data_IF_658415912839
#
_entry.id   IF_658415912839
#
_cell.length_a   1.000
_cell.length_b   1.000
_cell.length_c   1.000
_cell.angle_alpha   90.00
_cell.angle_beta   90.00
_cell.angle_gamma   90.00
#
_symmetry.space_group_name_H-M   'P 1'
#
loop_
_entity.id
_entity.type
_entity.pdbx_description
1 polymer ?
#
# COMPACT_ATOMS: atom_id res chain seq x y z
N UNK A 1 -3.90 1.77 12.84
CA UNK A 1 -5.10 0.16 12.76
C UNK A 1 -4.13 -0.50 13.90
N UNK A 2 -4.86 -1.85 14.68
CA UNK A 2 -4.94 -2.34 15.51
C UNK A 2 -4.07 -3.73 15.57
N UNK A 3 -3.24 -4.40 16.21
CA UNK A 3 -2.82 -5.46 16.11
C UNK A 3 -2.87 -6.47 17.09
N UNK A 4 -3.21 -7.78 17.22
CA UNK A 4 -4.41 -8.56 18.02
C UNK A 4 -3.53 -9.99 18.27
N UNK A 5 -3.48 -10.42 19.21
CA UNK A 5 -3.17 -11.99 19.40
C UNK A 5 -4.36 -12.58 19.00
N UNK A 6 -4.12 -13.42 18.20
CA UNK A 6 -5.31 -14.90 17.68
C UNK A 6 -5.64 -15.51 18.83
N UNK A 7 -4.45 -16.31 19.57
CA UNK A 7 -5.01 -17.19 20.51
C UNK A 7 -5.78 -17.07 21.93
N UNK A 8 -5.65 -15.59 22.01
CA UNK A 8 -6.18 -14.89 23.47
C UNK A 8 -7.28 -13.81 23.61
N UNK A 9 -6.99 -13.36 21.89
CA UNK A 9 -8.29 -12.17 21.45
C UNK A 9 -7.61 -10.74 22.14
N UNK A 10 -6.28 -10.89 22.53
CA UNK A 10 -5.75 -9.39 23.49
C UNK A 10 -5.36 -8.42 22.43
N UNK A 11 -5.16 -7.57 22.46
CA UNK A 11 -4.61 -6.19 21.58
C UNK A 11 -3.33 -6.13 21.96
N UNK A 12 -2.39 -6.32 21.69
CA UNK A 12 -0.80 -6.54 21.02
C UNK A 12 -0.67 -4.55 21.22
N UNK A 13 -1.20 -4.11 20.28
CA UNK A 13 -0.70 -2.82 19.64
C UNK A 13 -1.38 -2.01 18.96
N UNK A 14 -1.42 -0.18 19.16
CA UNK A 14 -2.26 0.30 18.40
C UNK A 14 -1.05 1.23 17.46
N UNK A 15 -1.35 1.44 15.85
CA UNK A 15 -0.29 2.06 14.95
C UNK A 15 -1.32 3.49 14.86
N UNK A 16 -0.46 4.20 15.16
CA UNK A 16 -1.20 5.89 15.42
C UNK A 16 -0.02 6.32 13.66
N UNK A 17 -1.05 7.19 13.35
CA UNK A 17 -0.24 8.57 12.40
C UNK A 17 -1.17 7.64 10.82
N UNK A 18 -2.17 6.79 10.64
CA UNK A 18 -3.05 6.86 9.19
C UNK A 18 -3.92 8.09 9.70
N UNK A 19 -3.48 8.96 8.97
CA UNK A 19 -5.08 10.35 9.00
C UNK A 19 -6.35 9.74 8.29
N UNK A 20 -5.92 9.09 7.04
CA UNK A 20 -7.69 8.56 7.23
C UNK A 20 -7.77 6.84 7.45
N UNK A 21 -9.08 6.00 6.87
CA UNK A 21 -9.14 4.97 6.79
C UNK A 21 -8.29 3.84 6.03
N UNK A 22 -7.85 2.76 6.67
CA UNK A 22 -6.93 1.81 6.44
C UNK A 22 -7.82 0.89 5.20
N UNK A 23 -7.16 0.97 3.93
CA UNK A 23 -8.58 0.03 3.33
C UNK A 23 -7.14 -1.39 2.90
N UNK A 24 -5.95 -1.67 3.04
CA UNK A 24 -5.63 -2.70 2.61
C UNK A 24 -4.83 -2.87 3.78
N UNK A 25 -3.99 -4.14 4.30
CA UNK A 25 -2.56 -4.38 4.85
C UNK A 25 -2.05 -6.05 4.35
N UNK A 26 -0.47 -5.82 4.94
CA UNK A 26 -0.30 -7.27 4.09
C UNK A 26 1.01 -7.27 5.33
N UNK A 27 1.36 -8.09 5.64
CA UNK A 27 2.53 -8.81 6.61
C UNK A 27 3.63 -8.89 5.62
N UNK A 28 5.09 -8.66 6.04
CA UNK A 28 6.30 -8.83 5.10
C UNK A 28 6.92 -10.44 5.63
N UNK A 29 7.29 -10.88 4.96
CA UNK A 29 7.39 -12.51 5.14
C UNK A 29 8.31 -11.89 5.93
N UNK A 30 9.09 -11.06 6.71
CA UNK A 30 10.13 -10.93 7.58
C UNK A 30 9.75 -11.09 8.85
N UNK A 31 8.33 -11.17 8.69
CA UNK A 31 7.31 -11.35 10.31
C UNK A 31 7.92 -9.97 10.93
N UNK A 32 8.73 -9.17 10.92
CA UNK A 32 8.71 -7.71 11.97
C UNK A 32 8.33 -6.44 11.12
N UNK A 33 7.50 -6.56 10.05
CA UNK A 33 7.04 -5.50 9.18
C UNK A 33 5.60 -5.88 8.80
N UNK A 34 4.67 -4.70 8.64
CA UNK A 34 3.58 -4.78 7.70
C UNK A 34 3.57 -3.78 6.86
N UNK A 35 2.86 -3.48 5.27
CA UNK A 35 2.71 -2.79 5.01
C UNK A 35 0.79 -2.14 4.76
N UNK A 36 0.65 -0.81 4.63
CA UNK A 36 -0.72 -0.61 4.60
C UNK A 36 -1.50 0.07 3.33
N UNK A 37 -2.31 0.48 2.99
CA UNK A 37 -2.70 1.34 2.05
C UNK A 37 -3.97 2.03 2.81
N UNK A 38 -3.94 3.68 2.56
CA UNK A 38 -4.88 5.12 3.25
C UNK A 38 -6.08 4.79 1.89
N UNK A 39 -6.89 5.71 2.43
CA UNK A 39 -8.17 6.48 2.00
C UNK A 39 -7.18 7.95 1.74
N UNK A 40 -5.80 8.18 2.58
CA UNK A 40 -4.72 9.56 2.31
C UNK A 40 -4.27 9.20 1.14
N UNK A 41 -4.59 8.04 0.71
CA UNK A 41 -3.41 7.88 -0.67
C UNK A 41 -2.29 7.26 -0.49
N UNK A 42 -1.60 7.19 0.98
CA UNK A 42 -0.22 7.41 1.55
C UNK A 42 -0.27 5.44 1.72
N UNK A 43 0.55 4.64 1.28
CA UNK A 43 0.91 3.59 1.44
C UNK A 43 2.18 3.89 2.94
N UNK A 44 2.04 2.87 4.10
CA UNK A 44 2.89 2.85 4.97
C UNK A 44 3.40 1.77 5.37
N UNK A 45 4.75 1.64 5.74
CA UNK A 45 5.22 0.78 6.24
C UNK A 45 6.00 0.33 7.72
N UNK A 46 4.96 -0.47 8.89
CA UNK A 46 5.31 -0.17 10.03
C UNK A 46 6.28 -1.21 10.50
N UNK A 47 6.61 -0.90 11.14
CA UNK A 47 7.52 -1.99 12.46
C UNK A 47 6.22 -2.48 13.66
N UNK A 48 6.57 -4.03 13.41
CA UNK A 48 5.30 -4.30 14.59
C UNK A 48 5.85 -4.43 15.92
N UNK A 49 6.92 -4.55 16.50
CA UNK A 49 7.68 -4.57 17.53
C UNK A 49 7.25 -3.36 18.36
N UNK A 50 7.46 -2.02 17.46
CA UNK A 50 7.72 -1.03 17.81
C UNK A 50 6.80 0.53 18.08
N UNK A 51 5.79 -0.10 17.27
CA UNK A 51 4.29 0.51 16.22
C UNK A 51 4.53 1.91 15.30
N UNK A 52 5.76 1.79 15.08
CA UNK A 52 6.37 3.04 14.59
C UNK A 52 6.45 2.90 13.02
N UNK A 53 5.49 3.82 12.30
CA UNK A 53 5.64 3.99 11.02
C UNK A 53 7.20 4.36 10.59
N UNK A 54 7.59 3.22 9.70
CA UNK A 54 9.26 3.89 9.17
C UNK A 54 9.58 4.50 7.93
N UNK A 55 8.54 4.23 7.13
CA UNK A 55 8.39 4.76 5.64
C UNK A 55 6.70 4.92 5.52
N UNK A 56 6.79 5.94 4.61
CA UNK A 56 5.35 6.65 4.00
C UNK A 56 5.65 6.66 2.57
N UNK A 57 4.96 6.32 1.52
CA UNK A 57 5.40 6.36 0.01
C UNK A 57 4.52 6.96 -0.18
N UNK A 58 4.26 8.43 -0.11
CA UNK A 58 3.39 9.77 -0.71
C UNK A 58 3.61 10.05 -2.32
N UNK A 59 2.41 10.15 -3.23
CA UNK A 59 2.46 10.49 -4.26
C UNK A 59 2.61 9.14 -4.95
N UNK A 60 2.32 7.34 -4.47
CA UNK A 60 2.01 6.39 -4.66
C UNK A 60 0.99 6.29 -5.10
N UNK A 61 -0.02 7.12 -5.50
CA UNK A 61 -1.48 7.23 -5.67
C UNK A 61 -0.66 7.82 -7.38
N UNK A 62 -0.21 7.22 -8.41
CA UNK A 62 0.18 7.29 -9.59
C UNK A 62 -1.02 8.73 -10.85
N UNK A 63 -1.16 8.99 -10.07
CA UNK A 63 -2.52 10.46 -10.45
C UNK A 63 -2.11 11.81 -9.63
N UNK A 64 -2.01 12.44 -9.52
CA UNK A 64 -2.22 13.70 -8.73
C UNK A 64 -3.15 13.98 -8.91
N UNK A 65 -4.19 13.67 -9.79
CA UNK A 65 -6.05 14.43 -9.60
C UNK A 65 -7.32 13.95 -9.37
N UNK A 66 -7.03 12.77 -8.88
CA UNK A 66 -8.00 11.78 -8.20
C UNK A 66 -7.97 10.70 -6.88
N UNK A 67 -8.72 10.67 -6.27
CA UNK A 67 -8.75 10.19 -4.84
C UNK A 67 -8.67 8.59 -5.41
N UNK A 68 -7.59 7.87 -5.65
CA UNK A 68 -7.66 6.15 -5.40
C UNK A 68 -5.86 5.61 -4.39
N UNK A 69 -7.15 5.15 -3.49
CA UNK A 69 -6.09 4.12 -2.49
C UNK A 69 -5.46 3.02 -2.96
N UNK A 70 -4.57 1.98 -3.31
CA UNK A 70 -4.10 0.95 -3.28
C UNK A 70 -4.81 0.10 -3.26
N UNK A 71 -5.61 -0.83 -3.96
CA UNK A 71 -6.47 -1.86 -4.31
C UNK A 71 -6.29 -3.07 -3.91
N UNK A 72 -4.84 -3.48 -4.29
CA UNK A 72 -4.11 -4.22 -3.57
C UNK A 72 -2.46 -3.70 -3.34
N UNK A 73 -2.15 -4.61 -2.14
CA UNK A 73 -0.92 -4.55 -1.81
C UNK A 73 0.11 -6.00 -1.54
N UNK A 74 1.26 -6.58 -2.19
CA UNK A 74 2.03 -7.46 -1.84
C UNK A 74 3.37 -7.25 -1.61
N UNK A 75 3.72 -8.01 -0.82
CA UNK A 75 5.62 -8.26 -0.75
C UNK A 75 5.83 -8.81 -1.87
N UNK A 76 7.28 -8.89 -2.22
CA UNK A 76 7.76 -9.78 -2.54
C UNK A 76 7.78 -10.71 -1.66
N UNK A 77 8.40 -11.94 -2.10
CA UNK A 77 8.99 -13.44 -1.12
C UNK A 77 10.24 -12.91 -0.23
N UNK A 78 11.15 -12.09 -1.09
CA UNK A 78 12.59 -11.67 -0.46
C UNK A 78 12.16 -10.53 0.20
N UNK A 79 10.82 -9.85 0.90
CA UNK A 79 10.12 -8.95 1.82
C UNK A 79 11.20 -7.50 0.68
N UNK A 80 11.96 -7.39 -0.44
CA UNK A 80 12.64 -6.32 -0.31
C UNK A 80 11.87 -5.56 -1.37
N UNK A 81 10.78 -5.47 -1.54
CA UNK A 81 9.23 -4.75 -2.33
C UNK A 81 8.61 -4.89 -2.26
N UNK A 82 7.06 -3.95 -2.63
CA UNK A 82 5.57 -3.90 -2.50
C UNK A 82 5.74 -3.38 -3.64
N UNK A 83 4.34 -4.19 -4.16
CA UNK A 83 3.76 -4.15 -5.34
C UNK A 83 2.69 -3.84 -4.67
N UNK A 84 1.94 -2.35 -5.82
CA UNK A 84 0.98 -2.03 -5.03
C UNK A 84 -0.16 -2.02 -6.43
N UNK A 85 -1.14 -2.22 -6.53
CA UNK A 85 -1.63 -1.59 -7.90
C UNK A 85 -2.82 -0.89 -7.62
N UNK A 86 -3.04 0.48 -8.39
CA UNK A 86 -3.95 1.76 -8.31
C UNK A 86 -4.27 1.62 -9.46
N UNK A 87 -5.80 1.99 -9.46
CA UNK A 87 -6.38 2.81 -10.52
C UNK A 87 -6.87 4.36 -10.64
N UNK A 88 -6.91 4.93 -11.83
CA UNK A 88 -7.33 6.22 -11.87
C UNK A 88 -8.76 5.78 -12.55
N UNK A 89 -9.24 7.22 -12.37
CA UNK A 89 -10.93 7.08 -12.68
C UNK A 89 -10.68 8.60 -12.59
N UNK A 90 -10.89 9.40 -13.99
CA UNK A 90 -11.45 10.80 -14.27
C UNK A 90 -12.23 11.19 -14.92
N UNK A 91 -13.31 10.24 -15.20
CA UNK A 91 -14.88 10.45 -16.19
C UNK A 91 -14.43 10.26 -17.01
N UNK A 92 -13.12 10.29 -17.67
CA UNK A 92 -12.93 10.19 -19.48
C UNK A 92 -12.34 9.04 -19.63
N UNK A 93 -11.17 8.35 -18.65
CA UNK A 93 -10.61 7.28 -18.90
C UNK A 93 -10.38 6.34 -17.47
N UNK A 94 -10.50 5.18 -17.29
CA UNK A 94 -10.14 4.15 -16.44
C UNK A 94 -8.33 3.51 -17.06
N UNK A 95 -7.41 3.95 -15.90
CA UNK A 95 -6.23 3.82 -15.86
C UNK A 95 -5.92 2.96 -14.78
N UNK A 96 -5.46 1.52 -15.28
CA UNK A 96 -4.61 0.59 -14.22
C UNK A 96 -3.33 0.88 -14.42
N UNK A 97 -2.64 1.09 -12.99
CA UNK A 97 -1.19 1.26 -12.66
C UNK A 97 -0.83 0.11 -11.59
N UNK A 98 0.40 -0.42 -11.95
CA UNK A 98 1.05 -0.92 -10.35
C UNK A 98 2.11 -0.46 -10.45
N UNK A 99 2.65 -0.25 -9.10
CA UNK A 99 3.84 1.03 -8.44
C UNK A 99 4.26 -0.39 -7.98
N UNK A 100 5.53 -0.13 -8.09
CA UNK A 100 6.85 -1.18 -7.23
C UNK A 100 7.77 -0.64 -6.22
N UNK A 101 7.69 -0.69 -5.09
CA UNK A 101 8.05 0.60 -3.83
C UNK A 101 9.15 -0.58 -3.23
N UNK A 102 9.83 0.65 -2.90
CA UNK A 102 11.39 -0.21 -2.29
C UNK A 102 11.49 0.04 -0.82
N UNK A 103 11.20 -0.86 0.07
CA UNK A 103 11.02 -1.19 1.52
C UNK A 103 11.54 -0.38 2.30
N UNK A 104 13.79 -0.87 1.76
CA UNK A 104 14.72 -0.36 1.88
C UNK A 104 14.78 1.68 2.24
N UNK A 105 14.73 2.31 0.65
CA UNK A 105 14.85 3.18 0.81
C UNK A 105 13.25 4.00 0.54
N UNK A 106 12.45 3.29 0.45
CA UNK A 106 10.97 4.15 0.44
C UNK A 106 10.78 4.18 -0.83
N UNK A 107 10.98 4.50 -1.98
CA UNK A 107 10.97 5.12 -3.04
C UNK A 107 10.20 4.28 -4.03
N UNK A 108 9.27 4.59 -5.07
CA UNK A 108 9.01 4.32 -6.22
C UNK A 108 9.84 3.90 -7.42
N UNK A 109 10.05 2.24 -7.18
CA UNK A 109 11.43 2.60 -8.28
C UNK A 109 10.78 2.25 -9.61
N UNK A 110 9.28 1.25 -9.51
CA UNK A 110 9.16 1.41 -10.83
C UNK A 110 7.71 1.77 -11.12
N UNK A 111 6.72 1.87 -12.12
CA UNK A 111 5.66 1.88 -12.69
C UNK A 111 5.35 1.03 -13.49
N UNK A 112 4.08 0.27 -14.13
CA UNK A 112 3.62 -0.32 -14.69
C UNK A 112 2.08 -0.35 -15.70
N UNK A 113 1.92 0.86 -16.26
CA UNK A 113 0.89 1.07 -16.66
C UNK A 113 0.21 -0.12 -17.67
N UNK A 114 -1.24 -0.88 -17.67
CA UNK A 114 -2.14 -1.40 -17.84
C UNK A 114 -2.94 -0.99 -18.92
N UNK A 115 -2.19 -1.20 -20.17
CA UNK A 115 -3.58 -0.21 -20.98
C UNK A 115 -5.05 -1.09 -20.90
N UNK A 116 -6.01 -0.91 -21.54
CA UNK A 116 -7.26 -1.41 -21.34
C UNK A 116 -7.11 -1.29 -22.78
N UNK A 117 -6.93 -2.78 -23.53
CA UNK A 117 -6.66 -2.91 -25.07
C UNK A 117 -8.18 -2.54 -25.45
N UNK A 118 -8.42 -1.61 -26.10
CA UNK A 118 -9.60 -1.24 -26.96
C UNK A 118 -10.57 -2.36 -27.93
N UNK A 119 -11.03 -3.26 -27.35
CA UNK A 119 -11.97 -3.81 -28.32
C UNK A 119 -12.74 -3.27 -29.20
N UNK A 120 -12.54 -2.19 -29.84
CA UNK A 120 -13.46 -1.49 -30.55
C UNK A 120 -14.35 -2.57 -31.35
N UNK A 121 -15.56 -2.68 -31.06
CA UNK A 121 -16.80 -3.30 -31.76
C UNK A 121 -17.15 -1.98 -32.57
#
# INVERSE_FOLDING_TARGET
CRLWNVANGTELRIFRGATAGIMRVVFSPDGYTFATSGRDNINRVWHICTGSCIKEFRGTSVAEDYKISAICLAYSPDGTVIACGCYRNNGAMTTHKIGILDVSTGECVRSIDIAEGGVSH
#
